data_IF_612431930526
#
_entry.id   IF_612431930526
#
_cell.length_a   1.000
_cell.length_b   1.000
_cell.length_c   1.000
_cell.angle_alpha   90.00
_cell.angle_beta   90.00
_cell.angle_gamma   90.00
#
_symmetry.space_group_name_H-M   'P 1'
#
loop_
_entity.id
_entity.type
_entity.pdbx_description
1 polymer ?
#
# COMPACT_ATOMS: atom_id res chain seq x y z
N UNK A 1 20.51 1.90 29.63
CA UNK A 1 21.51 1.97 28.32
C UNK A 1 21.23 1.93 27.64
N UNK A 2 21.30 3.45 26.98
CA UNK A 2 20.96 4.02 25.60
C UNK A 2 21.58 2.99 24.58
N UNK A 3 20.91 2.46 23.42
CA UNK A 3 21.61 1.94 22.22
C UNK A 3 21.90 2.74 20.95
N UNK A 4 23.19 3.07 20.67
CA UNK A 4 23.03 3.89 19.75
C UNK A 4 22.92 2.97 18.25
N UNK A 5 22.71 3.57 17.20
CA UNK A 5 22.47 3.16 15.49
C UNK A 5 23.70 3.54 15.02
N UNK A 6 24.65 3.34 14.53
CA UNK A 6 25.82 4.14 14.01
C UNK A 6 26.03 3.53 12.38
N UNK A 7 26.17 3.82 11.68
CA UNK A 7 26.10 3.77 9.81
C UNK A 7 27.38 4.83 9.50
N UNK A 8 27.88 3.95 8.31
CA UNK A 8 28.95 4.86 7.53
C UNK A 8 28.03 5.50 6.51
N UNK A 9 28.93 6.84 6.20
CA UNK A 9 28.73 7.29 5.25
C UNK A 9 27.75 6.87 4.17
N UNK A 10 28.06 6.02 3.44
CA UNK A 10 27.79 5.25 2.64
C UNK A 10 26.61 4.28 2.32
N UNK A 11 26.30 3.86 3.86
CA UNK A 11 24.79 3.30 4.84
C UNK A 11 25.34 1.78 4.36
N UNK A 12 26.21 1.11 3.71
CA UNK A 12 26.86 0.30 3.43
C UNK A 12 27.66 -1.12 5.00
N UNK A 13 27.77 -0.34 5.78
CA UNK A 13 28.50 -1.28 7.05
C UNK A 13 27.25 0.18 7.97
N UNK A 14 26.82 -0.68 9.15
CA UNK A 14 26.31 -0.64 10.30
C UNK A 14 26.37 -1.23 11.67
N UNK A 15 26.53 -0.55 12.72
CA UNK A 15 26.38 -1.59 13.85
C UNK A 15 25.84 -1.17 14.90
N UNK A 16 25.24 -1.38 16.29
CA UNK A 16 25.30 -0.93 17.35
C UNK A 16 26.12 -0.68 18.29
N UNK A 17 25.72 0.29 19.42
CA UNK A 17 26.61 0.88 20.54
C UNK A 17 25.94 0.95 21.61
N UNK A 18 26.07 0.03 22.55
CA UNK A 18 25.55 -0.02 23.74
C UNK A 18 26.67 0.95 24.79
N UNK A 19 25.83 2.09 25.53
CA UNK A 19 26.98 3.23 26.04
C UNK A 19 26.33 3.35 27.29
N UNK A 20 27.08 2.87 28.12
CA UNK A 20 26.63 3.30 29.78
C UNK A 20 26.79 4.89 30.15
N UNK A 21 27.58 5.71 29.45
CA UNK A 21 28.04 7.00 29.62
C UNK A 21 27.91 7.72 28.06
N UNK A 22 27.06 8.41 27.95
CA UNK A 22 27.37 8.89 26.49
C UNK A 22 28.46 10.03 26.36
N UNK A 23 29.52 9.64 25.73
CA UNK A 23 30.86 10.37 25.55
C UNK A 23 30.66 10.07 24.01
N UNK A 24 30.69 11.44 23.07
CA UNK A 24 30.95 11.53 21.69
C UNK A 24 32.59 10.66 21.42
N UNK A 25 33.52 10.76 22.10
CA UNK A 25 34.88 10.18 22.07
C UNK A 25 34.79 8.84 22.11
N UNK A 26 33.98 8.03 23.08
CA UNK A 26 34.03 7.18 23.27
C UNK A 26 33.31 5.99 22.14
N UNK A 27 32.05 6.63 21.64
CA UNK A 27 31.51 6.43 20.16
C UNK A 27 31.83 6.28 19.43
N UNK A 28 32.55 7.51 19.09
CA UNK A 28 33.49 7.54 17.58
C UNK A 28 34.65 6.55 18.37
N UNK A 29 35.52 6.15 18.62
CA UNK A 29 36.23 5.10 19.07
C UNK A 29 35.87 3.82 19.11
N UNK A 30 34.67 3.29 19.60
CA UNK A 30 34.16 2.15 19.51
C UNK A 30 33.58 1.48 18.13
N UNK A 31 32.78 2.65 17.74
CA UNK A 31 31.91 3.15 16.38
C UNK A 31 33.37 2.47 15.32
N UNK A 32 34.72 3.28 15.10
CA UNK A 32 36.01 3.23 14.32
C UNK A 32 36.45 1.68 14.33
N UNK A 33 36.25 1.00 15.59
CA UNK A 33 36.53 0.09 15.72
C UNK A 33 36.00 -1.41 15.20
N UNK A 34 34.20 -0.94 15.13
CA UNK A 34 33.40 -1.69 14.72
C UNK A 34 33.29 -1.99 13.68
N UNK A 35 33.35 -0.84 13.28
CA UNK A 35 33.45 -0.77 11.54
C UNK A 35 34.33 -0.56 10.64
N UNK A 36 35.52 -0.69 11.18
CA UNK A 36 36.43 -0.47 10.80
C UNK A 36 37.05 0.87 9.54
N UNK A 37 36.89 1.40 10.25
CA UNK A 37 36.96 2.78 9.19
C UNK A 37 37.21 4.26 10.17
N UNK A 38 37.89 5.12 10.05
CA UNK A 38 38.41 6.37 10.55
C UNK A 38 37.56 7.94 10.57
N UNK A 39 36.64 7.19 11.22
CA UNK A 39 35.64 8.34 11.28
C UNK A 39 35.66 9.74 12.09
N UNK A 40 35.75 10.99 11.91
CA UNK A 40 36.30 12.31 12.80
C UNK A 40 35.04 12.83 13.43
N UNK A 41 33.93 12.67 12.77
CA UNK A 41 32.78 13.15 12.80
C UNK A 41 31.43 12.33 13.18
N UNK A 42 30.64 12.36 13.73
CA UNK A 42 29.14 12.10 13.88
C UNK A 42 27.72 13.01 13.04
N UNK A 43 27.02 12.83 12.56
CA UNK A 43 26.27 13.33 11.92
C UNK A 43 24.48 12.08 12.01
N UNK A 44 23.70 13.22 11.93
CA UNK A 44 22.21 12.72 11.84
C UNK A 44 21.91 12.12 10.44
N UNK A 45 21.50 10.98 10.01
CA UNK A 45 21.48 10.30 9.27
C UNK A 45 20.09 11.36 8.00
N UNK A 46 19.22 11.88 8.83
CA UNK A 46 17.97 12.26 8.15
C UNK A 46 17.99 13.27 7.49
N UNK A 47 18.99 14.63 8.11
CA UNK A 47 19.17 15.73 7.98
C UNK A 47 21.01 16.01 7.42
N UNK A 48 21.94 15.59 8.00
CA UNK A 48 22.97 15.87 8.31
C UNK A 48 23.46 16.98 9.45
N UNK A 49 22.75 16.66 10.17
CA UNK A 49 23.53 17.53 11.06
C UNK A 49 24.05 17.24 12.27
N UNK A 50 25.30 17.84 12.52
CA UNK A 50 26.54 17.76 12.92
C UNK A 50 26.04 17.97 14.79
N UNK A 51 26.95 16.48 15.41
CA UNK A 51 26.48 16.21 16.74
C UNK A 51 27.62 16.52 17.41
N UNK A 52 28.37 17.36 17.97
CA UNK A 52 29.71 17.56 19.05
C UNK A 52 29.46 17.32 20.44
N UNK A 53 28.17 17.79 20.88
CA UNK A 53 28.37 17.63 21.82
C UNK A 53 27.60 16.35 22.73
N UNK A 54 28.00 15.74 23.82
CA UNK A 54 27.46 14.52 24.61
C UNK A 54 26.03 14.51 24.61
N UNK A 55 25.30 15.71 25.22
CA UNK A 55 24.08 15.83 25.93
C UNK A 55 23.11 16.05 24.16
N UNK A 56 23.35 16.13 23.41
CA UNK A 56 23.10 16.04 22.34
C UNK A 56 22.87 14.70 21.44
N UNK A 57 23.90 14.28 21.93
CA UNK A 57 24.37 12.79 21.08
C UNK A 57 23.22 12.17 22.13
N UNK A 58 22.76 12.31 23.62
CA UNK A 58 21.67 11.19 24.27
C UNK A 58 20.47 11.66 23.61
N UNK A 59 20.03 12.91 23.69
CA UNK A 59 18.90 12.62 23.07
C UNK A 59 18.43 12.49 21.99
N UNK A 60 19.34 12.25 20.95
CA UNK A 60 19.28 11.55 19.76
C UNK A 60 19.75 10.27 19.65
N UNK A 61 19.53 9.62 20.98
CA UNK A 61 20.43 8.05 20.75
C UNK A 61 19.17 6.70 20.29
N UNK A 62 17.84 7.78 19.93
CA UNK A 62 16.73 6.84 19.24
C UNK A 62 16.91 6.96 17.60
N UNK A 63 17.93 8.06 17.33
CA UNK A 63 17.94 8.34 15.86
C UNK A 63 19.14 7.95 15.22
N UNK A 64 19.26 7.52 13.90
CA UNK A 64 20.51 6.99 13.42
C UNK A 64 21.67 7.67 13.04
N UNK A 65 22.76 7.36 13.04
CA UNK A 65 24.03 8.10 13.19
C UNK A 65 24.89 8.16 12.21
N UNK A 66 25.45 8.59 11.48
CA UNK A 66 26.60 8.79 10.31
C UNK A 66 27.69 8.86 10.82
N UNK A 67 28.83 8.28 10.82
CA UNK A 67 29.93 8.31 10.87
C UNK A 67 31.00 9.16 9.28
N UNK A 68 31.10 10.40 9.46
CA UNK A 68 31.89 10.45 8.39
C UNK A 68 33.48 10.86 9.01
N UNK A 69 34.14 10.20 7.47
CA UNK A 69 35.71 10.73 7.47
C UNK A 69 35.87 11.78 7.49
N UNK A 70 37.80 11.49 7.64
CA UNK A 70 37.89 12.89 6.77
C UNK A 70 37.60 13.05 5.27
N UNK A 71 36.86 14.53 5.21
CA UNK A 71 36.76 14.79 3.62
C UNK A 71 35.03 14.14 2.93
N UNK A 72 35.04 13.20 3.77
CA UNK A 72 33.50 12.98 3.85
C UNK A 72 32.46 13.73 3.84
N UNK A 73 31.41 13.95 3.31
CA UNK A 73 30.19 14.99 3.60
C UNK A 73 28.78 13.99 4.07
N UNK A 74 28.21 14.43 4.65
CA UNK A 74 26.76 13.99 4.47
C UNK A 74 26.28 14.03 2.52
N UNK A 75 25.70 13.10 2.93
CA UNK A 75 24.68 12.61 1.27
C UNK A 75 23.18 12.35 1.92
N UNK A 76 22.12 13.34 1.28
CA UNK A 76 20.81 13.26 1.28
C UNK A 76 20.74 11.34 0.79
N UNK A 77 19.91 10.56 1.02
CA UNK A 77 19.75 9.27 0.37
C UNK A 77 18.53 9.39 -0.54
N UNK A 78 19.10 10.19 -1.87
CA UNK A 78 18.20 9.92 -2.61
C UNK A 78 18.82 9.06 -3.82
N UNK A 79 17.50 7.71 -3.85
CA UNK A 79 17.55 6.98 -4.31
C UNK A 79 17.18 7.15 -5.98
N UNK A 80 18.41 7.63 -6.48
CA UNK A 80 18.16 7.47 -7.89
C UNK A 80 18.55 6.43 -8.37
N UNK A 81 17.70 5.62 -9.28
CA UNK A 81 17.82 5.08 -10.04
C UNK A 81 18.47 5.81 -11.67
N UNK A 82 20.10 5.47 -11.44
CA UNK A 82 21.10 5.63 -12.65
C UNK A 82 20.66 4.51 -12.81
N UNK A 83 20.17 4.55 -14.16
CA UNK A 83 20.28 3.54 -15.48
C UNK A 83 22.06 4.40 -15.96
N UNK A 84 22.83 3.48 -15.85
CA UNK A 84 24.23 4.20 -16.66
C UNK A 84 24.06 4.13 -18.20
N UNK A 85 23.93 5.47 -18.79
CA UNK A 85 24.89 5.25 -20.38
C UNK A 85 25.16 6.86 -20.13
N UNK A 86 26.39 6.98 -20.83
CA UNK A 86 27.49 8.03 -21.02
C UNK A 86 27.08 7.69 -22.28
N UNK A 87 26.84 9.40 -22.99
CA UNK A 87 27.65 10.02 -23.77
C UNK A 87 26.61 11.50 -24.02
N UNK A 88 28.14 12.44 -24.01
CA UNK A 88 28.11 13.78 -24.68
C UNK A 88 27.48 14.77 -24.00
N UNK A 89 28.35 16.02 -24.02
CA UNK A 89 28.06 17.17 -23.45
C UNK A 89 27.91 18.47 -23.79
N UNK A 90 28.00 19.24 -23.22
CA UNK A 90 26.42 20.66 -22.95
C UNK A 90 26.40 21.53 -24.13
N UNK A 91 25.26 22.07 -23.98
CA UNK A 91 25.09 23.56 -24.56
C UNK A 91 24.27 24.55 -23.44
N UNK A 92 24.29 25.71 -23.16
CA UNK A 92 23.95 26.46 -22.29
C UNK A 92 23.17 27.07 -22.77
N UNK A 93 21.77 27.82 -21.66
CA UNK A 93 21.05 28.88 -21.89
C UNK A 93 20.31 29.62 -23.09
N UNK A 94 19.50 30.30 -22.97
CA UNK A 94 18.56 31.41 -23.22
C UNK A 94 17.11 30.96 -22.87
N UNK A 95 16.80 31.90 -21.93
CA UNK A 95 15.09 31.97 -21.80
C UNK A 95 14.54 34.00 -22.69
N UNK A 96 13.53 33.41 -23.51
CA UNK A 96 13.06 34.66 -23.72
C UNK A 96 11.72 34.25 -24.52
N UNK A 97 10.67 35.01 -23.66
CA UNK A 97 9.26 34.91 -24.11
C UNK A 97 9.52 36.37 -25.35
N UNK A 98 8.60 36.03 -26.34
CA UNK A 98 8.14 37.52 -26.86
C UNK A 98 6.72 37.17 -28.13
N UNK A 99 5.16 38.01 -27.49
CA UNK A 99 4.04 38.22 -28.09
C UNK A 99 4.40 38.82 -29.03
N UNK A 100 3.57 38.46 -30.40
CA UNK A 100 2.76 39.98 -30.69
C UNK A 100 2.20 38.62 -32.06
N UNK A 101 1.17 38.46 -32.27
CA UNK A 101 -0.64 39.03 -32.65
C UNK A 101 0.10 39.25 -34.38
N UNK A 102 -1.37 38.35 -34.88
CA UNK A 102 -2.06 39.31 -35.36
C UNK A 102 -3.28 38.43 -36.03
N UNK A 103 -4.41 38.69 -35.60
CA UNK A 103 -5.70 39.25 -35.79
C UNK A 103 -6.42 38.64 -37.26
N UNK A 104 -6.98 37.77 -37.39
CA UNK A 104 -8.67 38.52 -38.30
C UNK A 104 -8.85 36.87 -39.32
N UNK A 105 -9.87 36.49 -39.55
CA UNK A 105 -10.97 36.82 -40.14
C UNK A 105 -11.30 35.60 -40.92
N UNK A 106 -12.34 34.84 -40.59
CA UNK A 106 -13.48 34.32 -41.51
C UNK A 106 -13.66 33.41 -42.80
N UNK A 107 -14.10 32.59 -43.23
CA UNK A 107 -15.21 31.90 -42.62
C UNK A 107 -15.86 30.33 -43.50
N UNK A 108 -16.39 29.81 -42.65
CA UNK A 108 -18.14 28.73 -42.92
C UNK A 108 -17.56 27.71 -43.92
N UNK A 109 -17.78 26.23 -43.56
CA UNK A 109 -19.10 25.74 -43.87
C UNK A 109 -18.49 24.72 -45.43
N UNK A 110 -18.89 23.94 -45.59
CA UNK A 110 -20.28 23.18 -45.48
C UNK A 110 -19.92 21.63 -45.73
N UNK A 111 -20.61 20.84 -44.87
CA UNK A 111 -21.35 19.31 -45.26
C UNK A 111 -22.22 19.22 -46.66
N UNK A 112 -22.14 18.19 -46.94
CA UNK A 112 -22.94 16.81 -47.11
C UNK A 112 -22.74 15.83 -47.78
N UNK A 113 -22.14 14.55 -47.13
CA UNK A 113 -23.04 13.68 -46.60
C UNK A 113 -24.33 13.04 -47.57
N UNK A 114 -24.02 12.01 -48.22
CA UNK A 114 -25.14 10.78 -48.85
C UNK A 114 -24.81 9.58 -48.56
N UNK A 115 -25.57 8.80 -47.74
CA UNK A 115 -25.90 7.42 -48.21
C UNK A 115 -25.35 6.26 -48.53
N UNK A 116 -25.30 5.46 -48.16
CA UNK A 116 -25.90 3.82 -47.98
C UNK A 116 -26.00 2.97 -49.03
N UNK A 117 -24.97 1.80 -49.38
CA UNK A 117 -26.03 0.69 -48.94
C UNK A 117 -25.46 -0.85 -48.98
N UNK A 118 -25.73 -1.48 -48.20
CA UNK A 118 -25.21 -2.81 -47.62
C UNK A 118 -25.20 -4.06 -49.54
N UNK A 119 -24.37 -4.76 -49.12
CA UNK A 119 -24.85 -6.10 -48.82
C UNK A 119 -22.82 -7.60 -49.06
N UNK A 120 -23.20 -7.93 -48.13
CA UNK A 120 -22.77 -9.16 -48.00
C UNK A 120 -21.76 -10.34 -48.83
N UNK A 121 -20.94 -10.67 -48.32
CA UNK A 121 -19.86 -12.12 -48.46
C UNK A 121 -20.18 -12.72 -50.49
N UNK A 122 -19.13 -13.36 -49.77
CA UNK A 122 -18.49 -14.91 -50.69
C UNK A 122 -16.73 -15.15 -49.76
N UNK A 123 -16.63 -15.87 -49.46
CA UNK A 123 -15.87 -17.02 -49.05
C UNK A 123 -15.13 -17.61 -50.25
N UNK A 124 -14.17 -17.70 -50.86
CA UNK A 124 -13.33 -18.85 -51.12
C UNK A 124 -11.48 -18.63 -50.78
N UNK A 125 -11.02 -19.32 -50.00
CA UNK A 125 -9.69 -19.70 -50.21
C UNK A 125 -8.26 -19.46 -51.29
N UNK A 126 -7.38 -18.66 -50.77
CA UNK A 126 -5.97 -19.92 -51.50
C UNK A 126 -4.88 -19.79 -50.64
N UNK A 127 -3.84 -20.92 -50.17
CA UNK A 127 -2.91 -21.01 -49.35
C UNK A 127 -1.91 -20.46 -50.32
N UNK A 128 -0.88 -20.45 -49.02
CA UNK A 128 0.93 -20.45 -49.44
C UNK A 128 1.93 -20.28 -48.35
N UNK A 129 1.80 -21.56 -48.28
CA UNK A 129 3.06 -22.28 -47.39
C UNK A 129 4.66 -21.10 -47.85
N UNK A 130 5.08 -21.20 -46.17
CA UNK A 130 6.55 -20.93 -45.86
C UNK A 130 6.94 -21.69 -45.25
N UNK A 131 8.20 -22.81 -45.76
CA UNK A 131 8.90 -23.21 -44.60
C UNK A 131 9.49 -22.97 -43.82
N UNK A 132 10.16 -23.27 -42.71
CA UNK A 132 11.12 -22.64 -41.67
C UNK A 132 11.96 -23.94 -41.63
N UNK A 133 13.08 -23.94 -41.50
CA UNK A 133 13.66 -25.44 -41.76
C UNK A 133 14.33 -25.83 -40.09
N UNK A 134 13.77 -26.99 -39.64
CA UNK A 134 13.73 -27.31 -38.34
C UNK A 134 15.11 -28.38 -38.12
N UNK A 135 15.95 -28.01 -37.27
CA UNK A 135 17.05 -28.91 -37.62
C UNK A 135 16.72 -30.60 -36.45
N UNK A 136 17.31 -31.12 -37.06
CA UNK A 136 17.21 -33.15 -36.71
C UNK A 136 16.71 -33.36 -34.96
N UNK A 137 17.36 -32.66 -34.09
CA UNK A 137 17.28 -32.86 -32.90
C UNK A 137 16.07 -32.34 -32.00
N UNK A 138 15.78 -31.24 -32.61
CA UNK A 138 14.39 -30.69 -32.01
C UNK A 138 13.04 -31.22 -32.44
N UNK A 139 13.16 -31.83 -33.60
CA UNK A 139 12.17 -32.62 -33.82
C UNK A 139 11.73 -33.90 -33.12
N UNK A 140 13.60 -34.59 -32.77
CA UNK A 140 12.68 -35.75 -31.52
C UNK A 140 12.62 -35.35 -30.20
N UNK A 141 12.74 -34.04 -30.02
CA UNK A 141 12.23 -33.57 -28.10
C UNK A 141 10.73 -33.15 -28.83
N UNK A 142 10.41 -33.45 -29.56
CA UNK A 142 8.70 -32.59 -29.92
C UNK A 142 7.43 -33.84 -30.00
N UNK A 143 8.68 -34.45 -30.92
CA UNK A 143 7.80 -36.00 -30.99
C UNK A 143 8.06 -37.20 -29.47
N UNK A 144 8.81 -36.91 -28.71
CA UNK A 144 8.92 -37.65 -27.32
C UNK A 144 7.17 -36.68 -26.33
N UNK A 145 7.45 -35.62 -26.89
CA UNK A 145 6.64 -34.84 -26.03
C UNK A 145 5.18 -35.73 -26.44
N UNK A 146 5.24 -35.25 -27.62
CA UNK A 146 3.85 -35.64 -28.28
C UNK A 146 3.57 -36.72 -28.21
N UNK A 147 4.29 -37.88 -27.74
CA UNK A 147 4.20 -39.34 -27.91
C UNK A 147 4.07 -39.20 -26.52
N UNK A 148 4.08 -39.09 -25.55
CA UNK A 148 4.15 -38.90 -23.95
C UNK A 148 2.58 -37.97 -23.53
N UNK A 149 1.93 -37.24 -24.55
CA UNK A 149 0.65 -36.40 -24.10
C UNK A 149 -0.14 -37.40 -24.52
N UNK A 150 -0.29 -38.10 -25.11
CA UNK A 150 -1.32 -39.09 -25.80
C UNK A 150 -1.91 -40.17 -24.84
N UNK A 151 -0.79 -40.75 -23.67
CA UNK A 151 -1.43 -41.23 -22.56
C UNK A 151 -2.14 -40.56 -21.62
N UNK A 152 -3.13 -40.32 -21.84
CA UNK A 152 -4.01 -39.53 -20.69
C UNK A 152 -3.38 -40.71 -19.41
N UNK A 153 -2.67 -40.34 -18.61
CA UNK A 153 -2.18 -41.38 -17.03
C UNK A 153 -3.09 -40.80 -16.24
N UNK A 154 -4.80 -41.16 -16.43
CA UNK A 154 -5.58 -41.35 -15.35
C UNK A 154 -4.89 -41.31 -13.91
N UNK A 155 -4.07 -42.40 -14.18
CA UNK A 155 -3.54 -43.41 -12.54
C UNK A 155 -1.85 -42.92 -12.44
N UNK A 156 -1.35 -42.47 -13.04
CA UNK A 156 0.37 -42.28 -12.67
C UNK A 156 0.91 -43.24 -12.38
N UNK A 157 0.50 -44.12 -12.97
CA UNK A 157 0.94 -45.67 -12.75
C UNK A 157 2.16 -46.00 -14.43
N UNK A 158 2.31 -44.90 -14.84
CA UNK A 158 3.42 -45.11 -15.67
C UNK A 158 4.57 -44.10 -16.27
N UNK A 159 4.07 -42.76 -15.59
CA UNK A 159 5.26 -41.96 -15.55
C UNK A 159 6.47 -42.45 -15.14
N UNK A 160 7.20 -41.80 -15.43
CA UNK A 160 8.90 -42.26 -15.57
C UNK A 160 9.60 -41.05 -14.93
N UNK A 161 10.26 -40.20 -14.66
CA UNK A 161 11.41 -39.34 -14.49
C UNK A 161 12.13 -39.60 -15.47
N UNK A 162 12.25 -38.33 -15.90
CA UNK A 162 12.91 -37.99 -17.11
C UNK A 162 14.45 -37.64 -16.94
N UNK A 163 15.04 -38.84 -16.45
CA UNK A 163 16.66 -38.05 -16.09
C UNK A 163 17.11 -37.42 -17.28
N UNK A 164 16.55 -37.57 -18.44
CA UNK A 164 17.70 -36.69 -19.98
C UNK A 164 17.58 -34.83 -19.44
N UNK A 165 16.34 -34.92 -18.68
CA UNK A 165 16.30 -33.18 -18.34
C UNK A 165 17.29 -32.75 -17.35
N UNK A 166 17.71 -33.76 -16.64
CA UNK A 166 18.72 -33.48 -15.31
C UNK A 166 19.48 -33.13 -15.83
N UNK A 167 20.66 -32.15 -15.17
CA UNK A 167 22.03 -31.42 -15.76
C UNK A 167 23.45 -33.08 -15.53
N UNK A 168 24.12 -32.60 -16.03
CA UNK A 168 24.89 -33.86 -16.28
C UNK A 168 25.72 -33.57 -14.87
N UNK A 169 26.08 -32.72 -14.87
CA UNK A 169 26.85 -32.36 -13.26
C UNK A 169 26.12 -32.97 -11.97
N UNK A 170 24.80 -32.98 -12.15
CA UNK A 170 23.71 -33.28 -10.92
C UNK A 170 23.78 -34.67 -10.72
N UNK A 171 23.93 -35.63 -12.16
CA UNK A 171 23.45 -36.94 -12.13
C UNK A 171 25.03 -37.71 -11.84
N UNK A 172 26.27 -36.45 -12.03
CA UNK A 172 27.35 -37.65 -11.61
C UNK A 172 27.39 -37.16 -9.92
N UNK A 173 27.36 -36.22 -9.19
CA UNK A 173 26.81 -35.87 -7.85
C UNK A 173 26.16 -37.01 -7.26
N UNK A 174 24.79 -37.41 -8.11
CA UNK A 174 23.97 -38.51 -7.39
C UNK A 174 24.82 -40.04 -7.30
N UNK A 175 25.46 -40.08 -8.12
CA UNK A 175 26.00 -41.44 -8.47
C UNK A 175 27.60 -41.28 -7.27
N UNK A 176 28.00 -40.63 -6.83
CA UNK A 176 28.51 -40.71 -5.72
C UNK A 176 28.67 -41.29 -4.52
N UNK A 177 29.68 -41.01 -4.15
CA UNK A 177 29.61 -42.12 -2.70
C UNK A 177 28.31 -41.31 -1.32
N UNK A 178 28.48 -40.02 -1.55
CA UNK A 178 28.31 -38.79 -0.39
C UNK A 178 26.88 -38.34 -0.74
N UNK A 179 26.41 -38.56 -0.02
CA UNK A 179 24.83 -37.48 0.15
C UNK A 179 24.84 -36.12 -0.61
N UNK A 180 24.14 -35.81 -1.43
CA UNK A 180 24.12 -34.61 -2.19
C UNK A 180 24.06 -33.58 -1.46
N UNK A 181 24.33 -31.94 -1.67
CA UNK A 181 24.17 -30.94 -1.06
C UNK A 181 22.32 -30.97 -1.03
N UNK A 182 21.96 -29.73 0.17
CA UNK A 182 20.63 -29.80 0.56
C UNK A 182 19.89 -28.70 -0.82
N UNK A 183 21.06 -27.70 -1.05
CA UNK A 183 20.39 -27.30 -2.47
C UNK A 183 19.97 -27.83 -3.53
N UNK A 184 21.44 -28.75 -3.91
CA UNK A 184 20.99 -29.69 -5.24
C UNK A 184 20.12 -30.65 -4.82
N UNK A 185 19.96 -30.69 -3.88
CA UNK A 185 18.36 -32.32 -3.63
C UNK A 185 17.49 -31.27 -3.56
N UNK A 186 17.15 -29.78 -3.12
CA UNK A 186 16.25 -28.82 -3.46
C UNK A 186 15.85 -28.06 -5.16
N UNK A 187 16.85 -27.88 -5.88
CA UNK A 187 16.84 -27.59 -7.09
C UNK A 187 16.32 -28.98 -8.06
N UNK A 188 17.01 -30.47 -7.91
CA UNK A 188 16.23 -31.64 -8.46
C UNK A 188 14.82 -31.68 -8.17
N UNK A 189 14.46 -31.80 -6.75
CA UNK A 189 12.84 -32.14 -6.54
C UNK A 189 12.33 -30.70 -7.17
N UNK A 190 12.58 -29.86 -7.25
CA UNK A 190 11.96 -28.97 -8.19
C UNK A 190 11.75 -28.70 -9.86
N UNK A 191 12.77 -28.99 -10.27
CA UNK A 191 13.30 -29.46 -11.82
C UNK A 191 11.97 -31.04 -11.83
N UNK A 192 12.37 -31.64 -11.32
CA UNK A 192 11.16 -33.09 -11.40
C UNK A 192 9.22 -32.43 -11.53
N UNK A 193 9.51 -31.77 -10.47
CA UNK A 193 7.99 -31.35 -10.19
C UNK A 193 7.51 -30.40 -11.34
N UNK A 194 8.40 -30.01 -11.67
CA UNK A 194 8.31 -29.05 -12.99
C UNK A 194 7.52 -29.59 -14.07
N UNK A 195 9.05 -30.77 -14.38
CA UNK A 195 8.69 -31.80 -15.30
C UNK A 195 7.34 -32.62 -15.37
N UNK A 196 6.72 -32.37 -14.10
CA UNK A 196 5.30 -33.25 -13.84
C UNK A 196 4.40 -32.14 -13.89
N UNK A 197 4.24 -30.90 -13.69
CA UNK A 197 3.65 -29.97 -13.82
C UNK A 197 3.29 -29.58 -15.46
N UNK A 198 4.13 -29.97 -16.21
CA UNK A 198 3.96 -29.86 -17.77
C UNK A 198 2.80 -30.67 -18.16
N UNK A 199 2.32 -31.52 -17.25
CA UNK A 199 0.50 -32.38 -17.41
C UNK A 199 -0.14 -32.10 -17.16
N UNK A 200 0.30 -31.82 -15.73
CA UNK A 200 -1.30 -31.23 -14.65
C UNK A 200 -0.52 -30.51 -13.84
N UNK A 201 -1.15 -29.06 -13.30
CA UNK A 201 -1.25 -28.59 -12.36
C UNK A 201 -1.27 -28.88 -10.87
N UNK A 202 -2.62 -29.82 -11.02
CA UNK A 202 -3.14 -30.38 -9.64
C UNK A 202 -2.68 -31.99 -9.78
N UNK A 203 -1.63 -31.98 -9.61
CA UNK A 203 -0.70 -33.34 -9.07
C UNK A 203 -1.30 -34.28 -7.95
N UNK A 204 -1.85 -35.53 -8.11
CA UNK A 204 -2.62 -36.52 -6.95
C UNK A 204 -0.39 -36.28 -5.66
N UNK A 205 -1.54 -37.13 -4.70
CA UNK A 205 -0.44 -37.50 -3.99
C UNK A 205 0.21 -38.61 -4.62
N UNK A 206 -0.44 -39.69 -4.57
CA UNK A 206 0.28 -41.02 -5.24
C UNK A 206 1.01 -40.68 -6.43
N UNK A 207 1.33 -39.69 -7.04
CA UNK A 207 2.21 -39.32 -8.12
C UNK A 207 3.63 -38.84 -7.62
N UNK A 208 3.38 -37.60 -6.64
CA UNK A 208 4.48 -37.62 -5.96
C UNK A 208 5.45 -39.00 -4.90
N UNK A 209 4.15 -39.71 -4.23
CA UNK A 209 5.21 -40.82 -3.52
C UNK A 209 5.61 -42.02 -4.33
N UNK A 210 4.96 -42.02 -6.24
CA UNK A 210 6.04 -42.93 -7.03
C UNK A 210 7.45 -41.89 -7.47
N UNK A 211 6.98 -40.88 -7.57
CA UNK A 211 8.79 -40.55 -8.05
C UNK A 211 9.44 -40.54 -6.78
N UNK A 212 9.23 -39.88 -5.56
CA UNK A 212 10.17 -40.25 -3.95
C UNK A 212 11.17 -41.57 -4.32
N UNK A 213 9.69 -42.60 -4.43
CA UNK A 213 10.14 -44.02 -4.49
C UNK A 213 11.39 -44.28 -5.30
N UNK A 214 11.22 -43.53 -6.59
CA UNK A 214 12.13 -43.89 -7.54
C UNK A 214 13.35 -43.17 -7.52
N UNK A 215 13.51 -42.07 -7.15
CA UNK A 215 14.37 -41.37 -6.03
C UNK A 215 15.20 -41.81 -5.31
N UNK A 216 14.33 -42.55 -4.24
CA UNK A 216 14.67 -43.17 -3.20
C UNK A 216 15.50 -44.44 -3.67
N UNK A 217 14.84 -45.22 -4.42
CA UNK A 217 15.55 -46.59 -5.42
C UNK A 217 16.81 -46.42 -6.11
N UNK A 218 17.03 -45.62 -6.75
CA UNK A 218 18.02 -44.85 -8.04
C UNK A 218 18.90 -44.32 -6.64
N UNK A 219 19.15 -43.90 -5.89
CA UNK A 219 19.69 -42.80 -4.73
C UNK A 219 19.47 -42.66 -3.58
N UNK A 220 19.61 -44.04 -3.10
CA UNK A 220 19.23 -44.19 -1.73
C UNK A 220 20.21 -42.98 -0.65
N UNK A 221 21.06 -42.97 -0.89
CA UNK A 221 22.21 -42.80 -0.10
C UNK A 221 21.73 -40.53 0.01
N UNK A 222 21.16 -40.44 -1.13
CA UNK A 222 20.67 -38.85 -1.17
C UNK A 222 19.22 -38.88 -0.66
N UNK A 223 18.43 -40.02 -0.71
CA UNK A 223 17.38 -40.01 -0.89
C UNK A 223 16.45 -41.18 0.37
N UNK A 224 17.29 -41.47 0.86
CA UNK A 224 16.23 -42.32 1.99
C UNK A 224 16.41 -42.07 3.59
N UNK A 225 15.10 -41.66 3.69
CA UNK A 225 15.12 -41.28 4.97
C UNK A 225 16.12 -42.25 6.54
N UNK A 226 16.62 -41.69 6.78
CA UNK A 226 16.51 -42.87 8.34
C UNK A 226 16.49 -42.04 9.23
N UNK A 227 16.05 -42.94 10.26
CA UNK A 227 16.21 -42.63 12.19
C UNK A 227 17.42 -42.35 12.39
N UNK A 228 17.58 -41.58 13.81
CA UNK A 228 19.24 -41.94 14.40
C UNK A 228 19.72 -42.95 14.23
N UNK A 229 18.76 -44.12 14.44
CA UNK A 229 19.95 -45.42 14.74
C UNK A 229 20.24 -45.83 13.62
N UNK A 230 20.13 -45.27 12.40
CA UNK A 230 20.33 -45.59 11.09
C UNK A 230 18.91 -46.34 10.44
N UNK A 231 18.29 -46.70 10.76
CA UNK A 231 17.30 -47.51 10.13
C UNK A 231 16.24 -46.46 9.28
N UNK A 232 15.35 -47.18 8.50
CA UNK A 232 14.65 -46.57 7.43
C UNK A 232 13.39 -45.90 8.34
N UNK A 233 13.07 -44.54 7.83
CA UNK A 233 11.75 -43.92 8.77
C UNK A 233 11.36 -44.52 7.76
N UNK A 234 9.88 -45.43 8.09
CA UNK A 234 8.74 -45.78 7.36
C UNK A 234 9.05 -46.02 5.94
N UNK A 235 7.98 -45.43 4.90
CA UNK A 235 8.57 -45.89 3.78
C UNK A 235 9.83 -45.37 2.77
N UNK A 236 10.38 -44.38 4.14
CA UNK A 236 11.77 -43.67 3.87
C UNK A 236 11.84 -42.84 3.22
N UNK A 237 10.79 -41.85 2.00
CA UNK A 237 10.80 -41.02 1.50
C UNK A 237 9.93 -39.42 1.44
N UNK A 238 9.27 -39.82 2.75
CA UNK A 238 7.94 -38.81 2.95
C UNK A 238 8.29 -37.57 3.05
N UNK A 239 9.58 -37.08 3.75
CA UNK A 239 10.05 -35.77 3.79
C UNK A 239 10.15 -34.83 1.97
N UNK A 240 10.75 -36.24 1.27
CA UNK A 240 10.47 -35.59 -0.35
C UNK A 240 9.48 -35.71 -0.95
N UNK A 241 8.47 -36.50 -0.22
CA UNK A 241 7.15 -36.55 -1.21
C UNK A 241 6.25 -35.36 -0.50
N UNK A 242 6.96 -34.48 0.65
CA UNK A 242 6.07 -33.34 1.52
C UNK A 242 6.60 -31.91 0.48
N UNK A 243 7.79 -32.53 0.39
CA UNK A 243 8.96 -31.03 -0.67
C UNK A 243 8.07 -30.77 -1.50
N UNK A 244 8.01 -31.89 -2.62
CA UNK A 244 7.26 -31.60 -3.75
C UNK A 244 5.87 -31.18 -3.75
N UNK A 245 4.76 -31.95 -2.77
CA UNK A 245 3.82 -31.09 -2.62
C UNK A 245 3.80 -30.25 -1.82
N UNK A 246 4.88 -29.56 -1.25
CA UNK A 246 4.41 -28.33 -0.43
C UNK A 246 4.99 -27.04 -2.16
N UNK A 247 5.64 -26.89 -2.44
CA UNK A 247 6.31 -26.45 -3.85
C UNK A 247 5.14 -26.76 -4.91
N UNK A 248 4.58 -28.11 -5.07
CA UNK A 248 3.29 -28.07 -6.17
C UNK A 248 2.16 -26.93 -5.88
N UNK A 249 2.38 -26.96 -4.68
CA UNK A 249 1.17 -25.63 -3.76
C UNK A 249 1.38 -24.81 -4.02
N UNK A 250 3.12 -24.32 -3.29
CA UNK A 250 3.57 -22.75 -3.52
C UNK A 250 2.92 -22.32 -5.09
N UNK A 251 3.70 -23.27 -6.39
CA UNK A 251 3.62 -22.83 -7.38
C UNK A 251 2.06 -23.02 -7.81
N UNK A 252 0.95 -23.49 -7.80
CA UNK A 252 -0.26 -23.55 -7.70
C UNK A 252 -0.97 -21.98 -7.31
N UNK A 253 -0.39 -21.48 -5.95
CA UNK A 253 -1.18 -20.44 -5.46
C UNK A 253 -0.86 -19.34 -6.62
N UNK A 254 -2.50 -18.75 -6.84
CA UNK A 254 -2.62 -17.47 -7.83
C UNK A 254 -1.11 -16.84 -7.43
N UNK A 255 0.14 -16.10 -8.35
CA UNK A 255 1.05 -15.61 -8.12
C UNK A 255 0.53 -14.54 -7.45
N UNK A 256 0.95 -14.24 -5.87
CA UNK A 256 0.47 -12.58 -5.75
C UNK A 256 0.03 -11.58 -6.68
N UNK A 257 -0.63 -11.25 -6.63
CA UNK A 257 -1.17 -10.54 -7.86
C UNK A 257 -0.26 -9.19 -7.12
N UNK A 258 0.26 -8.60 -8.16
CA UNK A 258 0.84 -7.21 -7.42
C UNK A 258 -0.14 -6.37 -7.40
N UNK A 259 -0.80 -6.39 -5.54
CA UNK A 259 -2.13 -6.05 -4.96
C UNK A 259 -1.09 -4.19 -4.59
N UNK A 260 -1.79 -3.56 -4.94
CA UNK A 260 -2.07 -2.23 -4.45
C UNK A 260 -1.23 -2.24 -2.95
N UNK A 261 -2.16 -2.78 -2.18
CA UNK A 261 -2.00 -3.18 -0.62
C UNK A 261 -0.45 -3.03 -0.39
N UNK A 262 0.27 -4.04 -1.09
CA UNK A 262 1.77 -3.89 -1.19
C UNK A 262 2.54 -2.63 -1.46
N UNK A 263 2.16 -1.77 -2.23
CA UNK A 263 2.83 -0.80 -2.51
C UNK A 263 2.84 0.08 -0.82
N UNK A 264 2.04 0.11 0.06
CA UNK A 264 1.86 0.72 1.00
C UNK A 264 3.01 -0.27 1.84
N UNK A 265 4.72 0.38 1.92
CA UNK A 265 5.47 -0.18 2.98
C UNK A 265 5.53 -0.02 3.93
N UNK A 266 4.50 -0.26 4.81
CA UNK A 266 4.22 -0.18 6.16
C UNK A 266 5.35 -0.83 7.53
N UNK A 267 5.64 -0.26 8.44
CA UNK A 267 6.80 -0.97 9.27
C UNK A 267 6.06 -1.61 9.75
N UNK A 268 6.77 -2.76 10.42
CA UNK A 268 6.33 -3.71 11.13
C UNK A 268 5.29 -3.05 12.62
N UNK A 269 6.31 -2.13 13.13
CA UNK A 269 5.91 -1.50 14.15
C UNK A 269 4.82 -0.74 14.36
N UNK A 270 4.28 -0.37 12.81
CA UNK A 270 3.22 0.02 12.41
C UNK A 270 2.21 -0.35 12.34
N UNK A 271 1.89 -1.82 11.99
CA UNK A 271 1.08 -2.47 11.56
C UNK A 271 -0.53 -2.47 12.86
N UNK A 272 -0.25 -2.50 13.84
CA UNK A 272 -1.41 -2.43 14.73
C UNK A 272 -1.69 -1.19 14.77
N UNK A 273 -1.01 -0.20 14.80
CA UNK A 273 -1.59 0.94 14.33
C UNK A 273 -2.82 1.28 12.95
N UNK A 274 -2.38 0.47 11.51
CA UNK A 274 -3.11 0.28 10.47
C UNK A 274 -4.14 -0.53 10.91
N UNK A 275 -4.11 -1.18 11.77
CA UNK A 275 -5.06 -2.67 11.71
C UNK A 275 -6.40 -1.64 12.83
N UNK A 276 -5.74 -0.95 13.61
CA UNK A 276 -7.10 0.54 14.17
C UNK A 276 -7.96 1.11 12.91
N UNK A 277 -6.93 2.08 12.48
CA UNK A 277 -7.07 2.99 11.41
C UNK A 277 -8.32 2.34 10.49
N UNK A 278 -7.72 0.66 9.88
CA UNK A 278 -8.40 0.22 9.05
C UNK A 278 -10.07 -0.52 9.81
N UNK A 279 -10.20 -0.06 11.12
CA UNK A 279 -11.48 -0.83 11.44
C UNK A 279 -12.13 -0.15 11.24
N UNK A 280 -13.36 -0.98 10.95
CA UNK A 280 -14.79 -0.35 9.92
C UNK A 280 -14.70 0.40 8.61
N UNK A 281 -13.66 0.51 8.08
CA UNK A 281 -13.21 0.66 6.74
C UNK A 281 -12.94 -0.29 5.75
N UNK A 282 -14.02 -0.81 5.24
CA UNK A 282 -14.37 -2.38 4.86
C UNK A 282 -13.24 -2.07 3.00
N UNK A 283 -13.93 -0.80 2.67
CA UNK A 283 -12.94 -0.45 1.89
C UNK A 283 -11.61 0.01 1.81
N UNK A 284 -11.05 -0.05 2.60
CA UNK A 284 -9.61 0.90 3.14
C UNK A 284 -8.94 1.44 1.70
N UNK A 285 -8.55 0.47 0.66
CA UNK A 285 -7.29 0.64 -0.25
C UNK A 285 -8.30 -0.11 -1.76
N UNK A 286 -8.31 0.33 -2.54
CA UNK A 286 -8.33 -0.56 -3.88
C UNK A 286 -7.07 -1.43 -3.84
N UNK A 287 -7.87 -2.71 -5.06
CA UNK A 287 -6.66 -3.54 -4.83
C UNK A 287 -5.91 -3.61 -6.15
N UNK A 288 -6.52 -2.77 -6.70
CA UNK A 288 -6.19 -2.92 -8.54
C UNK A 288 -6.33 -1.53 -9.05
N UNK A 289 -6.13 -0.82 -10.01
CA UNK A 289 -6.66 0.22 -11.00
C UNK A 289 -7.54 -0.39 -11.52
N UNK A 290 -8.33 0.94 -11.86
CA UNK A 290 -9.63 0.52 -13.13
C UNK A 290 -9.02 0.18 -14.40
N UNK A 291 -10.26 -0.66 -15.39
CA UNK A 291 -9.60 -1.84 -16.62
C UNK A 291 -8.78 -0.31 -17.54
N UNK A 292 -9.16 0.82 -17.31
CA UNK A 292 -8.82 1.76 -18.68
C UNK A 292 -7.89 3.02 -18.08
N UNK A 293 -7.06 2.39 -16.46
CA UNK A 293 -6.24 3.51 -16.10
C UNK A 293 -4.72 2.77 -15.55
N UNK A 294 -3.88 3.97 -15.91
CA UNK A 294 -2.38 3.07 -15.95
C UNK A 294 -1.88 4.03 -14.44
N UNK A 295 -0.73 4.03 -14.16
CA UNK A 295 -0.25 5.20 -13.36
C UNK A 295 0.07 6.45 -13.98
N UNK A 296 0.69 6.24 -15.52
CA UNK A 296 0.35 7.88 -15.87
C UNK A 296 -1.02 8.26 -16.17
N UNK A 297 -2.01 7.85 -16.68
CA UNK A 297 -3.45 8.28 -16.58
C UNK A 297 -3.45 8.61 -15.20
N UNK A 298 -3.24 8.30 -14.36
CA UNK A 298 -3.62 8.68 -12.63
C UNK A 298 -2.82 9.93 -12.05
N UNK A 299 -1.79 10.10 -13.04
CA UNK A 299 -1.06 10.84 -11.99
C UNK A 299 -1.46 12.23 -13.32
N UNK A 300 -1.71 12.36 -14.14
CA UNK A 300 -2.44 13.53 -15.00
C UNK A 300 -3.79 13.94 -14.67
N UNK A 301 -4.56 12.91 -14.29
CA UNK A 301 -5.91 13.75 -13.20
C UNK A 301 -5.36 14.00 -12.08
N UNK A 302 -4.51 13.89 -11.08
CA UNK A 302 -4.11 14.61 -9.81
C UNK A 302 -3.38 15.77 -10.35
N UNK A 303 -2.47 16.15 -11.20
CA UNK A 303 -1.75 17.48 -12.04
C UNK A 303 -3.18 18.05 -12.31
N UNK A 304 -4.10 17.84 -13.22
CA UNK A 304 -5.40 18.61 -13.29
C UNK A 304 -5.94 18.99 -12.12
N UNK A 305 -6.23 18.34 -11.52
CA UNK A 305 -7.19 18.27 -10.02
C UNK A 305 -5.98 19.59 -9.00
N UNK A 306 -4.78 19.69 -9.07
CA UNK A 306 -3.99 20.78 -8.56
C UNK A 306 -5.09 22.37 -8.94
N UNK A 307 -5.32 22.01 -9.79
CA UNK A 307 -5.82 23.43 -10.42
C UNK A 307 -7.40 23.65 -9.89
N UNK A 308 -7.78 22.62 -8.99
CA UNK A 308 -9.33 22.86 -8.36
C UNK A 308 -9.58 24.18 -7.89
N UNK A 309 -8.65 24.84 -6.90
CA UNK A 309 -9.09 26.70 -6.55
C UNK A 309 -9.19 27.27 -8.04
N UNK A 310 -8.84 27.12 -9.06
CA UNK A 310 -8.94 28.10 -10.07
C UNK A 310 -10.62 27.69 -11.35
N UNK A 311 -10.79 26.52 -10.60
CA UNK A 311 -12.56 26.15 -11.48
C UNK A 311 -13.42 26.51 -10.89
N UNK A 312 -14.34 26.90 -11.83
CA UNK A 312 -15.72 27.48 -11.07
C UNK A 312 -16.90 26.14 -10.26
N UNK A 313 -16.57 25.88 -9.46
CA UNK A 313 -17.31 24.77 -8.31
C UNK A 313 -18.92 25.28 -8.89
N UNK A 314 -19.41 25.88 -9.02
CA UNK A 314 -20.95 26.30 -8.92
C UNK A 314 -21.73 26.29 -10.48
N UNK A 315 -20.44 25.79 -11.53
CA UNK A 315 -20.88 25.76 -12.73
C UNK A 315 -21.01 23.93 -12.98
N UNK A 316 -22.23 22.87 -13.06
CA UNK A 316 -22.55 22.42 -13.51
C UNK A 316 -21.80 20.75 -14.33
N UNK A 317 -21.41 21.45 -15.60
CA UNK A 317 -20.76 20.65 -16.76
C UNK A 317 -19.44 20.43 -15.91
N UNK A 318 -18.63 21.76 -15.00
CA UNK A 318 -17.17 21.90 -14.62
C UNK A 318 -17.08 20.89 -13.49
N UNK A 319 -18.21 21.32 -12.81
CA UNK A 319 -18.57 20.16 -11.08
C UNK A 319 -18.39 18.64 -11.86
N UNK A 320 -18.97 18.02 -12.77
CA UNK A 320 -19.15 16.74 -13.16
C UNK A 320 -17.85 16.31 -13.58
N UNK A 321 -17.08 17.37 -14.29
CA UNK A 321 -16.07 16.76 -14.74
C UNK A 321 -14.79 16.56 -13.60
N UNK A 322 -14.25 17.66 -12.76
CA UNK A 322 -14.37 17.09 -11.34
C UNK A 322 -14.48 15.95 -10.72
N UNK A 323 -15.65 15.79 -10.29
CA UNK A 323 -16.19 14.41 -9.82
C UNK A 323 -15.71 13.59 -10.61
N UNK A 324 -15.82 13.35 -11.85
CA UNK A 324 -14.77 12.38 -12.61
C UNK A 324 -13.67 12.24 -12.36
N UNK A 325 -12.84 13.16 -12.76
CA UNK A 325 -11.23 12.80 -12.82
C UNK A 325 -10.78 12.48 -10.95
N UNK A 326 -11.76 12.79 -10.19
CA UNK A 326 -11.65 12.73 -8.53
C UNK A 326 -12.05 11.80 -8.26
N UNK A 327 -12.97 10.45 -8.44
CA UNK A 327 -13.32 9.26 -9.02
C UNK A 327 -12.85 8.07 -9.68
N UNK A 328 -12.45 8.82 -10.49
CA UNK A 328 -10.90 7.92 -11.33
C UNK A 328 -9.55 7.87 -10.74
N UNK A 329 -9.03 9.28 -10.39
CA UNK A 329 -7.93 9.26 -9.42
C UNK A 329 -8.22 8.70 -7.81
N UNK A 330 -9.09 7.84 -7.35
CA UNK A 330 -9.18 7.17 -6.21
C UNK A 330 -8.01 6.80 -5.55
N UNK A 331 -7.70 6.04 -6.64
CA UNK A 331 -6.55 4.52 -6.23
C UNK A 331 -5.18 5.50 -5.44
N UNK A 332 -4.61 6.27 -6.47
CA UNK A 332 -3.67 7.21 -6.62
C UNK A 332 -3.91 8.06 -5.23
N UNK A 333 -5.01 8.52 -4.85
CA UNK A 333 -5.32 9.13 -3.69
C UNK A 333 -5.42 8.38 -2.82
N UNK A 334 -6.15 7.10 -2.56
CA UNK A 334 -5.75 6.29 -1.36
C UNK A 334 -4.22 5.94 -1.23
N UNK A 335 -3.24 5.36 -1.94
CA UNK A 335 -2.20 5.19 -1.84
C UNK A 335 -1.62 6.54 -1.26
N UNK A 336 -2.04 7.47 -1.26
CA UNK A 336 -1.15 8.81 -0.66
C UNK A 336 -1.44 8.66 0.88
N UNK A 337 -2.96 9.40 0.88
CA UNK A 337 -3.52 8.87 2.41
C UNK A 337 -3.25 8.25 3.42
N UNK A 338 -3.38 6.67 2.64
CA UNK A 338 -2.64 5.34 3.38
C UNK A 338 -1.30 5.12 4.06
N UNK A 339 -0.48 6.39 3.18
CA UNK A 339 0.69 6.08 3.66
C UNK A 339 1.40 6.76 5.05
N UNK A 340 0.88 5.62 5.90
CA UNK A 340 1.47 6.00 7.13
C UNK A 340 2.93 6.23 7.35
N UNK A 341 4.03 5.85 6.41
CA UNK A 341 5.24 5.10 6.42
C UNK A 341 5.75 6.61 6.71
N UNK A 342 5.29 7.71 5.64
CA UNK A 342 6.01 9.02 6.01
C UNK A 342 4.64 9.49 7.05
N UNK A 343 5.24 10.42 7.83
CA UNK A 343 4.26 10.95 9.14
C UNK A 343 3.54 11.48 8.71
N UNK A 344 2.13 11.36 9.32
CA UNK A 344 1.20 11.38 8.65
C UNK A 344 0.54 12.56 7.88
N UNK A 345 0.31 12.41 6.71
CA UNK A 345 0.05 13.68 5.85
C UNK A 345 -0.82 15.09 6.77
N UNK A 346 0.33 15.65 7.30
CA UNK A 346 -0.27 16.99 7.39
C UNK A 346 -1.70 17.69 6.41
N UNK A 347 -2.65 18.19 7.35
CA UNK A 347 -3.90 19.02 6.54
C UNK A 347 -3.46 19.93 5.43
N UNK A 348 -2.23 20.92 5.61
CA UNK A 348 -1.24 21.78 4.51
C UNK A 348 -0.75 20.96 3.00
N UNK A 349 -0.08 19.87 3.90
CA UNK A 349 0.14 18.81 2.58
C UNK A 349 -0.59 18.19 1.79
N UNK A 350 -1.98 17.98 2.27
CA UNK A 350 -2.85 17.04 1.34
C UNK A 350 -3.85 17.98 0.70
N UNK A 351 -3.88 19.52 1.01
CA UNK A 351 -3.89 20.33 0.30
C UNK A 351 -3.16 20.81 -0.91
N UNK A 352 -1.81 20.97 -0.88
CA UNK A 352 -1.20 20.56 -1.71
C UNK A 352 -0.98 19.69 -2.99
N UNK A 353 -1.50 18.58 -2.63
CA UNK A 353 -1.06 17.63 -3.67
C UNK A 353 -2.28 17.36 -4.25
N UNK A 354 -3.87 17.39 -3.40
CA UNK A 354 -4.85 16.97 -3.29
C UNK A 354 -6.01 18.18 -2.94
N UNK A 355 -6.24 19.56 -3.76
CA UNK A 355 -7.09 20.47 -2.66
C UNK A 355 -8.50 20.12 -2.98
N UNK A 356 -8.73 19.19 -3.93
CA UNK A 356 -9.85 18.95 -3.85
C UNK A 356 -10.66 17.94 -2.65
N UNK A 357 -9.46 17.19 -1.95
CA UNK A 357 -9.56 16.49 -0.88
C UNK A 357 -10.23 17.48 0.50
N UNK A 358 -9.79 18.91 0.59
CA UNK A 358 -10.22 19.52 1.86
C UNK A 358 -11.64 19.74 1.82
N UNK A 359 -12.35 19.99 0.57
CA UNK A 359 -14.18 19.98 -0.02
C UNK A 359 -14.98 19.20 0.55
N UNK A 360 -15.91 19.17 1.45
CA UNK A 360 -17.26 18.79 1.96
C UNK A 360 -17.30 18.04 1.21
N UNK A 361 -18.03 17.86 -0.57
CA UNK A 361 -18.73 16.60 -0.72
C UNK A 361 -17.83 15.47 -1.07
N UNK A 362 -16.47 16.15 -1.19
CA UNK A 362 -15.21 14.52 -1.42
C UNK A 362 -14.73 13.93 -0.27
N UNK A 363 -14.69 14.82 0.88
CA UNK A 363 -14.52 14.01 2.14
C UNK A 363 -15.87 13.17 2.40
N UNK A 364 -16.83 13.41 2.02
CA UNK A 364 -18.17 12.58 2.07
C UNK A 364 -18.33 11.52 1.51
N UNK A 365 -18.10 11.96 -0.03
CA UNK A 365 -17.41 10.81 -1.20
C UNK A 365 -16.66 9.72 -0.35
N UNK A 366 -15.69 9.94 0.19
CA UNK A 366 -14.32 8.95 0.96
C UNK A 366 -14.96 8.50 2.01
N UNK A 367 -15.39 8.87 2.58
CA UNK A 367 -16.16 8.60 3.97
C UNK A 367 -17.47 7.01 3.63
N UNK A 368 -18.15 7.67 2.43
CA UNK A 368 -19.17 6.74 1.75
C UNK A 368 -18.35 5.25 1.46
N UNK A 369 -17.95 5.67 0.25
CA UNK A 369 -16.67 4.19 0.19
C UNK A 369 -16.14 3.58 0.80
N UNK A 370 -15.51 3.98 2.07
CA UNK A 370 -14.78 3.65 3.10
C UNK A 370 -14.88 2.50 3.94
N UNK A 371 -16.26 3.54 4.28
CA UNK A 371 -17.17 3.03 4.93
C UNK A 371 -18.68 1.80 4.73
N UNK A 372 -19.18 2.66 3.46
CA UNK A 372 -20.34 2.21 2.97
C UNK A 372 -21.45 2.37 3.84
N UNK A 373 -21.29 3.69 4.61
CA UNK A 373 -22.46 4.45 4.84
C UNK A 373 -22.49 6.09 4.62
N UNK A 374 -23.61 6.19 4.36
CA UNK A 374 -23.69 8.04 4.37
C UNK A 374 -23.43 9.03 5.76
N UNK A 375 -23.30 10.00 5.06
CA UNK A 375 -23.15 11.10 6.06
C UNK A 375 -24.33 11.19 7.33
N UNK A 376 -25.31 10.97 6.94
CA UNK A 376 -26.67 11.27 7.13
C UNK A 376 -26.96 10.02 8.17
N UNK A 377 -26.63 8.58 7.72
CA UNK A 377 -26.92 7.33 8.31
C UNK A 377 -26.02 7.83 9.61
N UNK A 378 -24.55 8.35 9.72
CA UNK A 378 -23.93 8.35 10.71
C UNK A 378 -24.68 9.16 12.08
N UNK A 379 -25.44 10.31 11.24
CA UNK A 379 -25.81 11.26 12.40
C UNK A 379 -27.50 10.65 12.75
N UNK A 380 -27.76 10.10 12.51
CA UNK A 380 -29.07 9.18 12.76
C UNK A 380 -28.77 8.00 13.75
N UNK A 381 -27.59 6.96 13.12
CA UNK A 381 -26.89 6.47 14.55
C UNK A 381 -26.01 6.61 15.50
N UNK A 382 -25.72 7.84 15.48
CA UNK A 382 -24.64 8.65 16.81
C UNK A 382 -26.30 9.32 17.89
N UNK A 383 -27.79 9.51 17.27
CA UNK A 383 -28.57 10.28 18.18
C UNK A 383 -29.27 8.69 18.77
N UNK A 384 -29.31 7.93 17.72
CA UNK A 384 -30.10 6.40 18.62
C UNK A 384 -28.86 5.76 19.95
N UNK A 385 -28.04 5.87 19.23
CA UNK A 385 -26.55 5.48 20.46
C UNK A 385 -26.23 6.28 21.34
N UNK A 386 -26.59 7.59 21.83
CA UNK A 386 -26.35 8.41 22.74
C UNK A 386 -26.75 7.73 23.93
N UNK A 387 -27.78 6.80 24.80
CA UNK A 387 -27.64 6.16 26.04
C UNK A 387 -26.41 4.77 25.94
N UNK A 388 -25.77 4.00 24.61
CA UNK A 388 -24.64 3.68 24.66
C UNK A 388 -23.77 4.41 24.94
N UNK A 389 -23.40 5.43 24.16
CA UNK A 389 -22.25 6.35 24.34
C UNK A 389 -22.08 6.87 25.70
N UNK A 390 -22.98 7.39 26.39
CA UNK A 390 -22.69 7.62 27.67
C UNK A 390 -22.69 6.85 28.75
N UNK A 391 -23.33 5.68 28.62
CA UNK A 391 -22.65 4.56 29.45
C UNK A 391 -21.42 3.71 29.37
N UNK A 392 -20.78 3.91 27.68
CA UNK A 392 -19.59 3.39 27.54
C UNK A 392 -18.53 4.73 28.41
N UNK A 393 -18.98 5.75 28.19
CA UNK A 393 -18.29 7.25 28.85
C UNK A 393 -17.98 7.06 30.49
N UNK A 394 -19.18 6.66 31.03
CA UNK A 394 -19.29 6.45 32.75
C UNK A 394 -18.37 5.11 32.69
N UNK A 395 -18.39 3.98 32.12
CA UNK A 395 -17.07 2.83 32.59
C UNK A 395 -16.09 3.55 31.96
N UNK A 396 -15.56 4.53 31.06
CA UNK A 396 -14.18 4.55 30.67
C UNK A 396 -13.78 5.83 31.85
N UNK A 397 -14.76 6.30 32.37
CA UNK A 397 -14.36 7.40 33.66
C UNK A 397 -13.62 8.71 32.41
N UNK A 398 -14.64 8.91 31.40
CA UNK A 398 -14.52 9.80 30.09
C UNK A 398 -15.43 11.32 30.39
N UNK A 399 -16.79 10.69 31.50
CA UNK A 399 -17.05 11.60 32.04
C UNK A 399 -17.67 11.31 33.73
N UNK A 400 -18.15 12.00 34.82
CA UNK A 400 -18.37 12.04 35.74
C UNK A 400 -20.13 12.27 36.42
N UNK A 401 -20.92 12.22 35.12
CA UNK A 401 -21.82 13.18 35.19
C UNK A 401 -23.15 12.38 35.08
N UNK A 402 -24.05 12.38 35.89
CA UNK A 402 -25.14 11.24 36.06
C UNK A 402 -26.56 11.79 34.83
N UNK A 403 -26.23 11.70 33.81
CA UNK A 403 -27.16 11.72 32.63
C UNK A 403 -28.93 12.00 33.06
N UNK A 404 -28.88 10.78 33.89
CA UNK A 404 -30.72 10.32 33.98
C UNK A 404 -31.73 11.60 34.32
N UNK A 405 -30.94 12.84 34.36
CA UNK A 405 -32.57 14.24 34.74
C UNK A 405 -31.63 15.17 33.55
N UNK A 406 -30.99 14.95 32.69
CA UNK A 406 -30.54 15.89 31.83
C UNK A 406 -31.30 16.12 30.40
N UNK A 407 -31.42 17.14 29.87
CA UNK A 407 -32.02 17.40 28.46
C UNK A 407 -31.49 16.37 27.13
N UNK A 408 -32.42 15.79 26.44
CA UNK A 408 -32.13 15.05 25.25
C UNK A 408 -30.98 15.84 24.27
N UNK A 409 -30.86 17.15 24.50
CA UNK A 409 -29.35 17.89 23.88
C UNK A 409 -28.48 17.80 25.05
N UNK A 410 -28.57 18.10 25.88
CA UNK A 410 -27.49 18.22 26.58
C UNK A 410 -26.73 16.42 27.02
N UNK A 411 -27.65 15.54 27.10
CA UNK A 411 -27.07 14.41 26.57
C UNK A 411 -26.77 13.75 25.35
N UNK A 412 -27.08 14.23 24.43
CA UNK A 412 -26.32 14.43 22.76
C UNK A 412 -25.40 15.11 22.60
N UNK A 413 -24.97 16.56 23.39
CA UNK A 413 -23.88 16.88 23.91
C UNK A 413 -22.18 16.21 24.39
N UNK A 414 -22.88 15.84 25.35
CA UNK A 414 -22.20 15.39 26.27
C UNK A 414 -21.56 13.48 25.56
N UNK A 415 -22.31 13.12 24.93
CA UNK A 415 -21.99 12.15 23.95
C UNK A 415 -21.20 12.55 23.16
N UNK A 416 -21.34 13.93 22.30
CA UNK A 416 -20.34 14.09 21.46
C UNK A 416 -18.64 14.51 22.18
N UNK A 417 -18.80 14.95 23.44
CA UNK A 417 -17.46 15.12 24.27
C UNK A 417 -16.88 14.07 24.27
N UNK A 418 -17.41 12.97 24.94
CA UNK A 418 -16.82 11.35 25.01
C UNK A 418 -16.50 10.90 23.65
N UNK A 419 -16.98 11.23 22.12
CA UNK A 419 -16.37 10.17 21.90
C UNK A 419 -15.20 11.35 21.37
N UNK A 420 -15.09 13.08 21.37
CA UNK A 420 -13.78 13.83 21.37
C UNK A 420 -12.37 13.20 22.14
N UNK A 421 -13.57 13.38 23.32
CA UNK A 421 -12.25 12.15 24.10
C UNK A 421 -11.44 11.27 24.23
N UNK A 422 -12.40 10.32 23.67
CA UNK A 422 -12.18 8.94 23.04
C UNK A 422 -11.22 8.92 22.16
N UNK A 423 -11.11 10.09 21.13
CA UNK A 423 -10.38 9.89 19.82
C UNK A 423 -9.48 10.85 20.52
N UNK A 424 -9.02 11.80 21.86
CA UNK A 424 -8.25 12.43 21.69
C UNK A 424 -8.14 13.93 21.29
N UNK A 425 -9.35 14.52 20.73
CA UNK A 425 -9.65 15.41 20.12
C UNK A 425 -10.44 16.91 20.94
N UNK A 426 -10.21 17.55 20.74
CA UNK A 426 -10.36 19.10 21.87
C UNK A 426 -11.94 19.23 20.38
N UNK A 427 -13.25 19.58 22.04
CA UNK A 427 -14.48 19.73 21.44
C UNK A 427 -14.68 21.18 20.86
N UNK A 428 -13.80 21.72 21.45
CA UNK A 428 -14.07 23.44 21.41
C UNK A 428 -13.15 24.32 19.96
N UNK A 429 -12.47 23.00 19.45
CA UNK A 429 -12.21 23.46 17.91
C UNK A 429 -13.37 23.08 16.75
N UNK A 430 -14.55 22.20 17.59
CA UNK A 430 -15.28 22.27 16.62
C UNK A 430 -17.17 23.10 16.63
N UNK A 431 -16.75 23.97 17.59
CA UNK A 431 -17.83 24.33 18.56
C UNK A 431 -17.38 26.04 18.71
N UNK A 432 -18.12 26.83 18.59
CA UNK A 432 -18.09 28.36 18.62
C UNK A 432 -19.11 28.68 20.25
N UNK A 433 -18.31 29.43 21.08
CA UNK A 433 -19.55 30.01 21.89
C UNK A 433 -19.67 31.36 22.07
N UNK A 434 -21.35 31.60 22.32
CA UNK A 434 -21.10 32.99 22.70
C UNK A 434 -21.66 33.60 24.07
N UNK A 435 -21.01 34.32 24.45
CA UNK A 435 -21.87 34.80 25.90
C UNK A 435 -23.09 34.78 25.96
N UNK A 436 -24.09 35.02 27.02
CA UNK A 436 -25.24 34.81 27.03
C UNK A 436 -25.76 36.44 26.98
N UNK A 437 -26.55 37.01 26.01
CA UNK A 437 -26.87 38.39 25.80
C UNK A 437 -26.67 38.96 24.78
N UNK A 438 -25.61 37.58 23.73
CA UNK A 438 -25.22 38.11 22.50
C UNK A 438 -26.62 38.41 21.54
N UNK A 439 -26.64 39.80 21.01
CA UNK A 439 -27.69 40.26 20.04
C UNK A 439 -27.44 40.14 18.60
N UNK A 440 -25.94 39.23 17.84
CA UNK A 440 -25.59 39.29 16.57
C UNK A 440 -24.62 38.29 16.76
N UNK A 441 -24.77 37.16 15.87
CA UNK A 441 -23.64 35.94 15.37
C UNK A 441 -23.22 36.49 14.44
N UNK A 442 -21.83 37.06 14.56
CA UNK A 442 -21.43 36.90 12.78
C UNK A 442 -20.40 35.17 12.84
N UNK A 443 -21.25 34.77 11.71
CA UNK A 443 -20.68 33.57 10.82
C UNK A 443 -20.15 33.94 10.14
N UNK A 444 -18.78 33.91 9.81
CA UNK A 444 -18.54 34.18 8.32
C UNK A 444 -18.50 33.64 7.31
N UNK A 445 -18.88 33.78 5.62
CA UNK A 445 -19.37 34.00 4.89
C UNK A 445 -20.05 32.80 4.30
N UNK A 446 -20.14 31.59 5.11
CA UNK A 446 -21.17 30.74 4.73
C UNK A 446 -21.66 29.78 5.32
N UNK A 447 -22.96 30.49 6.27
CA UNK A 447 -23.80 29.94 7.13
C UNK A 447 -24.69 28.90 6.54
N UNK A 448 -24.31 27.66 6.84
CA UNK A 448 -25.18 26.83 6.74
C UNK A 448 -25.50 25.75 8.20
N UNK A 449 -26.98 25.36 8.19
CA UNK A 449 -27.52 25.22 9.36
C UNK A 449 -26.75 25.14 11.06
N UNK A 450 -27.53 25.81 11.71
CA UNK A 450 -27.04 25.81 12.93
C UNK A 450 -27.84 25.19 14.05
N UNK A 451 -27.43 24.45 14.86
CA UNK A 451 -27.47 23.89 16.19
C UNK A 451 -27.64 24.82 17.12
N UNK A 452 -28.47 25.19 17.89
CA UNK A 452 -27.87 26.40 19.36
C UNK A 452 -28.33 25.70 20.64
N UNK A 453 -28.00 25.43 21.44
CA UNK A 453 -28.16 24.27 22.61
C UNK A 453 -28.27 26.06 24.11
N UNK A 454 -29.43 25.50 24.03
CA UNK A 454 -29.10 26.78 25.67
C UNK A 454 -29.23 26.18 26.72
N UNK A 455 -27.99 26.32 27.46
CA UNK A 455 -27.65 25.47 28.81
C UNK A 455 -28.95 26.27 29.96
N UNK A 456 -29.00 25.64 30.31
CA UNK A 456 -30.33 25.63 31.65
C UNK A 456 -29.61 27.24 32.73
N UNK A 457 -28.61 27.30 32.45
CA UNK A 457 -28.19 28.71 33.13
C UNK A 457 -27.59 29.82 32.29
N UNK A 458 -28.03 30.66 32.66
CA UNK A 458 -27.53 31.87 31.24
C UNK A 458 -26.53 32.63 30.88
N UNK A 459 -25.51 31.48 30.95
CA UNK A 459 -24.36 32.55 30.69
C UNK A 459 -23.58 32.07 29.67
N UNK A 460 -23.64 31.18 28.50
CA UNK A 460 -23.29 31.07 27.41
C UNK A 460 -24.17 30.01 26.60
N UNK A 461 -24.09 30.77 25.18
CA UNK A 461 -24.79 29.85 23.99
C UNK A 461 -23.40 29.29 23.21
N UNK A 462 -23.98 27.48 22.67
CA UNK A 462 -23.34 27.18 22.26
C UNK A 462 -24.00 27.06 20.96
N UNK A 463 -23.17 27.36 19.89
CA UNK A 463 -23.62 26.95 18.15
C UNK A 463 -22.51 25.73 17.54
N UNK A 464 -23.09 24.85 17.48
CA UNK A 464 -22.79 23.69 16.53
C UNK A 464 -22.13 23.77 15.30
N UNK A 465 -21.30 23.72 14.42
CA UNK A 465 -21.29 24.04 13.04
C UNK A 465 -22.03 22.93 12.79
N UNK A 466 -23.38 22.69 12.54
CA UNK A 466 -23.98 21.46 11.35
C UNK A 466 -23.22 20.26 12.07
N UNK A 467 -24.09 19.33 12.92
CA UNK A 467 -24.71 18.28 12.47
C UNK A 467 -25.61 17.33 11.82
N UNK A 468 -25.35 17.03 10.73
CA UNK A 468 -26.45 16.42 9.41
C UNK A 468 -27.47 16.20 10.44
N UNK A 469 -28.66 16.87 10.75
CA UNK A 469 -29.38 16.20 10.99
C UNK A 469 -30.72 17.41 10.23
N UNK A 470 -31.11 17.22 9.09
CA UNK A 470 -32.54 17.67 8.94
C UNK A 470 -33.68 17.32 9.63
N UNK A 471 -33.91 18.15 10.94
CA UNK A 471 -34.77 18.55 11.47
C UNK A 471 -35.59 19.66 11.16
N UNK A 472 -36.91 19.69 10.89
CA UNK A 472 -38.31 20.90 10.68
C UNK A 472 -38.06 21.12 11.78
N UNK A 473 -37.19 22.66 11.81
CA UNK A 473 -37.43 23.95 12.81
C UNK A 473 -38.45 24.61 12.51
N UNK A 474 -40.13 23.94 13.42
CA UNK A 474 -41.23 24.56 13.19
C UNK A 474 -41.02 25.71 14.21
N UNK A 475 -41.09 26.86 13.94
CA UNK A 475 -41.23 28.16 14.42
C UNK A 475 -42.02 27.85 15.60
N UNK A 476 -41.06 28.35 16.90
CA UNK A 476 -41.56 28.31 18.17
C UNK A 476 -41.66 29.84 18.11
N UNK A 477 -42.91 30.69 18.02
CA UNK A 477 -43.26 31.93 18.52
C UNK A 477 -43.07 31.89 20.11
N UNK A 478 -41.96 31.98 20.82
CA UNK A 478 -42.50 32.61 22.31
C UNK A 478 -43.44 33.65 22.55
N UNK A 479 -44.56 33.40 22.54
CA UNK A 479 -45.81 34.58 22.77
C UNK A 479 -45.20 34.85 24.40
N UNK A 480 -44.69 36.37 24.35
CA UNK A 480 -44.91 36.88 25.51
C UNK A 480 -45.65 36.60 26.54
N UNK A 481 -44.57 36.26 28.05
CA UNK A 481 -45.40 36.61 29.47
C UNK A 481 -44.56 36.19 30.20
#
# INVERSE_FOLDING_TARGET
>A
MPILKVWTCKRNKRTAIAVVNVDIRHVLSTANKKLGVNGISIVLEKDGTVIDESDILQEYSQEILIILQNGETWQQNCQVLTSENSNTQPNAVDISAEIISNDNVSNTKSVPAVENKDNQENAVDNAQSKEDTETPLDTQEKTIASILKDRLFSDWEGYKILWITIDSNTLKELQGDKEIDKSLKQQLITRIVDDMRGFDKHLPRKAFQKVAAELRDHYPKSFEEKLRNGQRCGQGFENTVRKMMNYNNNSNRPHRLDNLNQKLKVPINQRKSLSCIQAGCSQWQPDHLPENEDETTQEEKRVWLLSYNLYDQTDPPMLEVIKENFCNSCVTQRLFLNDISKENHLLPQVREVWPCLTNKPFIFWHYEKLTGHTIHEIAVNIKDDVPRILSYGIMKRLTDINFTDTSEENQFFEALQIVCKHFKEQLDTLIIRFPAGTESFETGQNPDPQLCIIDNDPTEYIIVLKILLSIQVTTLKLCNF
#
